data_IF_524734012963
#
_entry.id   IF_524734012963
#
_cell.length_a   1.000
_cell.length_b   1.000
_cell.length_c   1.000
_cell.angle_alpha   90.00
_cell.angle_beta   90.00
_cell.angle_gamma   90.00
#
_symmetry.space_group_name_H-M   'P 1'
#
loop_
_entity.id
_entity.type
_entity.pdbx_description
1 polymer ?
#
# COMPACT_ATOMS: atom_id res chain seq x y z
N UNK A 1 4.65 39.80 -2.71
CA UNK A 1 4.51 38.94 -1.65
C UNK A 1 3.74 37.26 -1.19
N UNK A 2 3.26 36.66 -2.10
CA UNK A 2 2.60 35.51 -2.52
C UNK A 2 3.73 34.79 -3.29
N UNK A 3 4.97 35.49 -3.82
CA UNK A 3 6.13 34.18 -4.65
C UNK A 3 6.89 34.19 -3.68
N UNK A 4 7.23 34.78 -2.56
CA UNK A 4 7.75 34.31 -1.31
C UNK A 4 7.18 33.69 -0.68
N UNK A 5 6.25 33.35 -0.27
CA UNK A 5 5.40 32.52 0.83
C UNK A 5 4.75 30.57 0.01
N UNK A 6 5.25 31.21 -1.52
CA UNK A 6 5.25 29.96 -1.91
C UNK A 6 6.63 29.11 -2.14
N UNK A 7 7.28 30.27 -1.97
CA UNK A 7 8.77 29.40 -2.08
C UNK A 7 9.23 28.85 -0.94
N UNK A 8 8.69 29.49 0.41
CA UNK A 8 9.24 28.70 1.50
C UNK A 8 8.69 27.87 1.81
N UNK A 9 6.87 27.57 1.32
CA UNK A 9 6.05 26.84 1.25
C UNK A 9 7.14 25.43 0.60
N UNK A 10 7.36 25.56 -0.61
CA UNK A 10 7.86 24.42 -1.43
C UNK A 10 9.64 24.14 -0.52
N UNK A 11 10.00 25.38 -0.26
CA UNK A 11 11.76 24.71 0.23
C UNK A 11 11.02 23.93 2.15
N UNK A 12 10.03 24.05 2.66
CA UNK A 12 9.95 23.45 3.88
C UNK A 12 9.66 21.62 3.43
N UNK A 13 8.39 21.53 2.21
CA UNK A 13 8.41 20.78 2.07
C UNK A 13 9.56 19.58 1.04
N UNK A 14 10.36 20.07 0.74
CA UNK A 14 11.10 19.69 0.27
C UNK A 14 12.80 19.03 1.45
N UNK A 15 12.47 19.92 2.33
CA UNK A 15 13.55 19.51 3.57
C UNK A 15 12.96 18.38 4.54
N UNK A 16 11.50 18.48 4.64
CA UNK A 16 10.97 16.89 5.11
C UNK A 16 11.02 16.40 4.75
N UNK A 17 10.87 15.83 3.15
CA UNK A 17 10.63 14.88 2.21
C UNK A 17 12.03 14.25 2.16
N UNK A 18 13.19 15.36 2.52
CA UNK A 18 15.02 14.88 2.58
C UNK A 18 15.08 14.06 4.08
N UNK A 19 14.20 14.27 4.56
CA UNK A 19 14.54 14.03 6.20
C UNK A 19 13.96 13.12 6.50
N UNK A 20 12.43 12.61 5.74
CA UNK A 20 11.79 11.35 6.24
C UNK A 20 12.82 10.02 5.05
N UNK A 21 13.27 10.52 4.06
CA UNK A 21 13.89 9.22 2.88
C UNK A 21 14.76 8.77 3.89
N UNK A 22 15.61 9.95 4.61
CA UNK A 22 16.80 9.86 5.01
C UNK A 22 16.86 8.79 5.74
N UNK A 23 15.73 9.47 7.05
CA UNK A 23 15.45 8.48 8.52
C UNK A 23 14.81 6.93 7.96
N UNK A 24 13.70 6.94 7.05
CA UNK A 24 13.18 5.96 6.52
C UNK A 24 14.25 5.06 6.04
N UNK A 25 15.58 5.10 5.22
CA UNK A 25 16.93 4.28 5.21
C UNK A 25 17.43 4.61 6.15
N UNK A 26 17.58 5.28 7.58
CA UNK A 26 18.35 4.35 8.77
C UNK A 26 17.46 3.93 9.27
N UNK A 27 16.55 3.85 9.24
CA UNK A 27 15.32 2.74 10.16
C UNK A 27 15.65 1.52 9.14
N UNK A 28 15.49 0.94 8.09
CA UNK A 28 15.40 -0.20 7.24
C UNK A 28 16.52 -0.93 7.86
N UNK A 29 18.05 -0.75 7.51
CA UNK A 29 19.12 -1.02 8.23
C UNK A 29 19.15 -1.84 9.75
N UNK A 30 18.56 -0.94 10.61
CA UNK A 30 18.57 -2.19 12.12
C UNK A 30 17.31 -2.92 12.09
N UNK A 31 16.31 -2.58 11.59
CA UNK A 31 15.34 -3.47 11.09
C UNK A 31 15.30 -4.68 10.54
N UNK A 32 16.12 -4.53 9.68
CA UNK A 32 16.39 -5.68 8.46
C UNK A 32 17.86 -6.52 9.31
N UNK A 33 18.49 -5.85 9.95
CA UNK A 33 19.47 -6.65 11.20
C UNK A 33 18.58 -7.69 12.25
N UNK A 34 17.19 -7.00 12.54
CA UNK A 34 16.31 -7.55 14.04
C UNK A 34 15.67 -8.58 13.05
N UNK A 35 15.52 -8.70 11.99
CA UNK A 35 14.58 -9.28 11.64
C UNK A 35 15.38 -10.88 11.17
N UNK A 36 16.66 -10.49 10.75
CA UNK A 36 17.82 -11.65 10.38
C UNK A 36 18.22 -12.50 12.33
N UNK A 37 18.64 -11.49 13.02
CA UNK A 37 18.62 -12.26 14.15
C UNK A 37 17.15 -13.02 14.71
N UNK A 38 15.93 -12.71 14.52
CA UNK A 38 14.90 -13.58 14.90
C UNK A 38 14.53 -14.74 14.05
N UNK A 39 15.54 -14.73 12.51
CA UNK A 39 14.95 -15.93 11.84
C UNK A 39 16.53 -16.60 12.59
N UNK A 40 17.14 -16.14 12.66
CA UNK A 40 18.59 -17.13 13.68
C UNK A 40 17.93 -17.73 14.89
N UNK A 41 17.35 -17.11 15.39
CA UNK A 41 16.58 -17.82 16.99
C UNK A 41 14.99 -19.14 16.70
N UNK A 42 15.14 -18.98 15.18
CA UNK A 42 13.87 -19.41 15.02
C UNK A 42 14.59 -21.29 15.29
N UNK A 43 16.07 -21.42 14.85
CA UNK A 43 16.63 -22.59 14.95
C UNK A 43 17.27 -22.37 15.99
N UNK A 44 17.00 -22.12 17.22
CA UNK A 44 17.35 -22.31 18.93
C UNK A 44 16.71 -23.51 19.30
N UNK A 45 17.08 -23.74 20.55
CA UNK A 45 15.86 -24.58 21.37
C UNK A 45 15.70 -23.67 22.32
N UNK A 46 14.42 -23.26 21.89
CA UNK A 46 13.71 -21.99 23.10
C UNK A 46 12.60 -22.07 24.03
N UNK A 47 12.46 -22.24 24.90
CA UNK A 47 11.02 -22.06 25.80
C UNK A 47 9.65 -21.60 25.25
N UNK A 48 8.30 -22.33 25.43
CA UNK A 48 7.49 -21.90 24.91
C UNK A 48 6.72 -20.25 25.02
N UNK A 49 7.59 -20.11 25.71
CA UNK A 49 7.42 -18.71 26.43
C UNK A 49 8.56 -17.64 25.43
N UNK A 50 9.46 -17.88 25.20
CA UNK A 50 9.96 -17.34 24.88
C UNK A 50 10.26 -17.53 23.44
N UNK A 51 9.62 -18.16 22.42
CA UNK A 51 9.00 -18.61 21.42
C UNK A 51 7.67 -17.38 21.37
N UNK A 52 6.96 -17.39 22.30
CA UNK A 52 5.98 -16.35 22.65
C UNK A 52 6.28 -15.11 22.17
N UNK A 53 7.16 -14.59 23.01
CA UNK A 53 7.85 -13.35 22.76
C UNK A 53 8.67 -13.08 21.56
N UNK A 54 9.24 -13.78 21.01
CA UNK A 54 9.66 -13.91 19.62
C UNK A 54 9.08 -13.98 18.19
N UNK A 55 7.92 -13.91 18.58
CA UNK A 55 6.72 -13.68 17.80
C UNK A 55 6.25 -12.70 17.48
N UNK A 56 6.01 -11.78 18.90
CA UNK A 56 5.45 -10.37 19.23
C UNK A 56 6.65 -9.76 18.54
N UNK A 57 7.93 -9.97 18.87
CA UNK A 57 9.24 -9.41 18.19
C UNK A 57 9.33 -9.27 16.96
N UNK A 58 8.85 -10.28 16.36
CA UNK A 58 8.76 -10.30 14.89
C UNK A 58 7.57 -9.40 14.27
N UNK A 59 6.65 -9.76 14.56
CA UNK A 59 5.60 -8.87 14.37
C UNK A 59 5.15 -7.07 14.41
N UNK A 60 5.84 -7.00 15.46
CA UNK A 60 6.35 -6.00 15.85
C UNK A 60 7.12 -4.72 14.81
N UNK A 61 8.27 -5.74 14.47
CA UNK A 61 9.92 -5.46 13.63
C UNK A 61 9.04 -5.38 11.91
N UNK A 62 8.23 -6.09 11.80
CA UNK A 62 7.97 -6.20 10.17
C UNK A 62 6.58 -5.09 10.41
N UNK A 63 6.01 -4.70 11.36
CA UNK A 63 4.99 -3.74 11.42
C UNK A 63 6.08 -2.38 11.51
N UNK A 64 7.28 -2.52 11.93
CA UNK A 64 7.73 -1.24 11.92
C UNK A 64 8.51 -0.95 10.39
N UNK A 65 8.64 -2.24 9.64
CA UNK A 65 9.72 -2.41 8.35
C UNK A 65 8.46 -1.49 7.40
N UNK A 66 7.35 -2.39 7.67
CA UNK A 66 5.95 -1.71 6.66
C UNK A 66 5.96 0.02 7.05
N UNK A 67 5.98 0.50 7.59
CA UNK A 67 5.72 1.76 8.49
C UNK A 67 6.67 2.43 7.28
N UNK A 68 7.94 2.34 7.32
CA UNK A 68 9.13 2.82 7.10
C UNK A 68 9.43 2.67 5.69
N UNK A 69 8.65 1.60 5.16
CA UNK A 69 8.59 1.79 3.24
C UNK A 69 7.48 2.49 3.28
N UNK A 70 6.58 2.41 3.46
CA UNK A 70 5.14 3.57 3.39
C UNK A 70 5.95 4.36 3.51
N UNK A 71 6.14 5.10 4.40
CA UNK A 71 6.54 6.36 4.89
C UNK A 71 7.82 7.05 3.69
N UNK A 72 8.63 6.20 3.50
CA UNK A 72 9.86 6.68 2.41
C UNK A 72 8.97 6.28 0.86
N UNK A 73 8.73 5.77 0.94
CA UNK A 73 7.10 5.84 -0.80
C UNK A 73 6.40 6.84 -0.41
N UNK A 74 6.26 7.44 0.40
CA UNK A 74 4.81 8.61 0.21
C UNK A 74 5.78 9.51 0.18
N UNK A 75 7.04 9.96 0.77
CA UNK A 75 7.98 10.76 0.50
C UNK A 75 8.73 11.23 -1.27
N UNK A 76 8.67 9.87 -1.88
CA UNK A 76 9.39 9.97 -3.27
C UNK A 76 7.96 10.30 -3.81
N UNK A 77 6.59 10.17 -3.38
CA UNK A 77 5.94 9.97 -4.63
C UNK A 77 5.24 11.41 -4.65
N UNK A 78 5.67 12.40 -3.32
CA UNK A 78 4.84 13.47 -3.51
C UNK A 78 5.94 14.30 -3.87
N UNK A 79 7.42 13.79 -4.78
CA UNK A 79 8.22 14.65 -5.11
C UNK A 79 8.27 14.92 -6.50
N UNK A 80 7.71 16.32 -7.09
CA UNK A 80 7.92 16.73 -8.49
C UNK A 80 8.50 16.05 -9.30
N UNK A 81 9.96 15.76 -8.64
CA UNK A 81 11.04 14.84 -9.56
C UNK A 81 11.00 13.64 -10.03
N UNK A 82 9.93 13.25 -9.56
CA UNK A 82 9.91 11.29 -9.72
C UNK A 82 8.66 11.55 -11.12
N UNK A 83 9.54 11.27 -12.03
CA UNK A 83 9.12 11.45 -13.75
C UNK A 83 8.65 10.14 -13.37
N UNK A 84 7.17 9.49 -13.26
CA UNK A 84 6.90 8.66 -13.91
C UNK A 84 7.27 8.15 -15.00
N UNK A 85 7.79 6.53 -15.25
CA UNK A 85 8.37 5.96 -16.40
C UNK A 85 6.89 5.16 -17.34
N UNK A 86 6.27 6.15 -17.95
CA UNK A 86 5.16 6.10 -18.46
C UNK A 86 5.24 5.29 -19.95
N UNK A 87 4.51 3.79 -20.09
CA UNK A 87 4.73 2.85 -21.55
C UNK A 87 3.09 2.79 -21.84
N UNK A 88 2.85 1.96 -22.91
CA UNK A 88 1.78 1.25 -23.05
C UNK A 88 1.74 0.19 -22.13
N UNK A 89 0.82 -0.25 -20.83
CA UNK A 89 0.55 -0.59 -20.13
C UNK A 89 -1.04 -1.92 -20.52
N UNK A 90 -0.90 -2.87 -20.23
CA UNK A 90 -1.99 -3.63 -20.16
C UNK A 90 -2.36 -3.62 -18.77
N UNK A 91 -3.96 -2.53 -18.23
CA UNK A 91 -4.06 -2.96 -17.27
C UNK A 91 -4.43 -4.06 -16.72
N UNK A 92 -5.00 -5.12 -17.54
CA UNK A 92 -5.55 -6.75 -17.00
C UNK A 92 -4.31 -7.69 -16.96
N UNK A 93 -3.47 -7.75 -17.53
CA UNK A 93 -1.88 -8.00 -17.57
C UNK A 93 -1.44 -7.60 -15.70
N UNK A 94 -1.34 -6.65 -15.59
CA UNK A 94 -1.02 -6.39 -13.99
C UNK A 94 -1.79 -6.84 -13.15
N UNK A 95 -2.74 -6.61 -12.76
CA UNK A 95 -4.06 -7.52 -12.22
C UNK A 95 -3.97 -8.53 -11.86
N UNK A 96 -3.89 -9.22 -13.14
CA UNK A 96 -3.65 -10.61 -12.98
C UNK A 96 -2.18 -11.08 -12.20
N UNK A 97 -1.02 -10.35 -13.07
CA UNK A 97 -0.15 -10.43 -11.87
C UNK A 97 -0.19 -9.97 -10.50
N UNK A 98 -0.91 -9.37 -10.22
CA UNK A 98 -0.86 -8.52 -8.83
C UNK A 98 -1.72 -9.62 -8.02
N UNK A 99 -3.12 -9.78 -8.73
CA UNK A 99 -3.64 -10.94 -8.02
C UNK A 99 -3.06 -12.28 -7.46
N UNK A 100 -2.43 -12.77 -8.85
CA UNK A 100 -1.59 -13.96 -8.62
C UNK A 100 -0.35 -14.15 -7.12
N UNK A 101 0.17 -12.64 -7.10
CA UNK A 101 1.07 -12.53 -5.79
C UNK A 101 0.22 -12.83 -4.86
N UNK A 102 -0.88 -12.73 -4.34
CA UNK A 102 -1.85 -12.33 -3.42
C UNK A 102 -2.93 -13.26 -3.37
N UNK A 103 -2.52 -14.60 -4.04
CA UNK A 103 -3.68 -15.38 -4.12
C UNK A 103 -3.72 -15.98 -3.09
N UNK A 104 -2.67 -16.74 -2.48
CA UNK A 104 -1.90 -17.68 -1.23
C UNK A 104 -2.49 -17.04 0.20
N UNK A 105 -1.90 -15.84 0.46
CA UNK A 105 -2.73 -14.97 1.58
C UNK A 105 -4.09 -14.59 1.32
N UNK A 106 -4.57 -13.95 0.12
CA UNK A 106 -6.23 -14.52 0.00
C UNK A 106 -7.25 -15.65 0.11
N UNK A 107 -6.26 -16.41 -0.20
CA UNK A 107 -7.25 -18.03 0.02
C UNK A 107 -6.69 -18.15 1.43
N UNK A 108 -5.66 -18.71 2.62
CA UNK A 108 -5.57 -18.19 3.64
C UNK A 108 -6.39 -17.69 4.48
N UNK A 109 -7.13 -17.00 4.03
CA UNK A 109 -8.17 -15.82 4.70
C UNK A 109 -9.72 -16.52 4.71
N UNK A 110 -9.40 -17.48 3.34
CA UNK A 110 -10.87 -17.94 2.83
C UNK A 110 -11.42 -16.88 1.82
N UNK A 111 -11.04 -15.66 1.21
CA UNK A 111 -11.27 -14.95 0.42
C UNK A 111 -11.13 -15.90 -1.18
N UNK A 112 -12.33 -16.05 -2.03
CA UNK A 112 -11.83 -16.40 -3.22
C UNK A 112 -12.68 -15.24 -3.85
N UNK A 113 -11.60 -14.70 -4.86
CA UNK A 113 -11.83 -13.32 -5.71
C UNK A 113 -12.47 -13.54 -6.66
N UNK A 114 -13.21 -12.97 -7.08
CA UNK A 114 -14.19 -12.78 -8.18
C UNK A 114 -13.62 -11.81 -9.13
N UNK A 115 -13.02 -12.53 -10.45
CA UNK A 115 -12.33 -11.12 -11.48
C UNK A 115 -13.18 -11.45 -12.82
N UNK A 116 -13.81 -10.41 -12.90
CA UNK A 116 -14.71 -9.83 -14.39
C UNK A 116 -13.40 -8.83 -15.30
N UNK A 117 -12.97 -9.51 -16.53
CA UNK A 117 -12.38 -8.18 -17.30
C UNK A 117 -12.85 -8.51 -18.80
N UNK A 118 -12.52 -7.74 -19.22
CA UNK A 118 -13.08 -6.99 -20.95
C UNK A 118 -12.19 -8.69 -21.46
N UNK A 119 -12.71 -9.36 -22.81
CA UNK A 119 -12.12 -10.10 -24.01
C UNK A 119 -10.74 -8.98 -24.48
N UNK A 120 -10.94 -8.12 -24.90
CA UNK A 120 -9.90 -6.81 -25.19
C UNK A 120 -9.07 -6.42 -24.63
N UNK A 121 -7.86 -6.34 -24.52
CA UNK A 121 -6.81 -5.90 -23.93
C UNK A 121 -7.08 -4.34 -23.80
N UNK A 122 -6.79 -3.77 -22.43
CA UNK A 122 -7.20 -2.47 -22.13
C UNK A 122 -5.80 -1.93 -22.12
N UNK A 123 -5.25 -1.45 -23.34
CA UNK A 123 -3.87 -0.46 -23.16
C UNK A 123 -4.22 1.00 -22.66
N UNK A 124 -3.23 1.20 -21.46
CA UNK A 124 -3.37 2.48 -20.94
C UNK A 124 -1.61 3.08 -20.78
N UNK A 125 -1.03 4.44 -21.01
CA UNK A 125 0.01 5.06 -20.65
C UNK A 125 0.61 5.97 -19.38
N UNK A 126 0.88 4.48 -19.09
CA UNK A 126 0.92 4.44 -17.37
C UNK A 126 2.23 3.60 -16.99
N UNK A 127 2.71 4.51 -15.72
CA UNK A 127 3.92 3.53 -15.34
C UNK A 127 3.27 1.97 -14.54
N UNK A 128 3.79 1.07 -15.10
CA UNK A 128 3.45 -0.80 -14.47
C UNK A 128 3.59 -0.65 -13.36
N UNK A 129 5.02 -0.10 -12.55
CA UNK A 129 4.95 -0.29 -11.20
C UNK A 129 4.31 0.29 -10.09
N UNK A 130 4.35 1.57 -10.42
CA UNK A 130 2.93 2.55 -9.62
C UNK A 130 1.36 1.63 -9.68
N UNK A 131 1.38 1.09 -10.63
CA UNK A 131 0.23 0.56 -10.78
C UNK A 131 -0.17 -0.54 -10.21
N UNK A 132 1.24 -1.48 -10.48
CA UNK A 132 1.56 -2.69 -9.33
C UNK A 132 1.16 -1.92 -8.43
N UNK A 133 2.06 -1.02 -7.78
CA UNK A 133 1.31 -0.96 -5.88
C UNK A 133 0.17 -0.12 -5.63
N UNK A 134 -0.53 0.15 -6.49
CA UNK A 134 -1.75 0.59 -6.33
C UNK A 134 -2.71 -0.53 -5.69
N UNK A 135 -2.89 -1.40 -6.74
CA UNK A 135 -3.54 -2.77 -6.52
C UNK A 135 -2.78 -3.90 -5.08
N UNK A 136 -1.31 -3.65 -5.14
CA UNK A 136 -1.12 -4.30 -3.72
C UNK A 136 -1.61 -3.63 -2.26
N UNK A 137 -1.66 -1.88 -2.23
CA UNK A 137 -2.22 -1.33 -1.39
C UNK A 137 -3.85 -1.85 -1.39
N UNK A 138 -4.28 -1.79 -2.49
CA UNK A 138 -5.75 -2.05 -2.16
C UNK A 138 -6.03 -3.33 -1.89
N UNK A 139 -5.70 -4.48 -2.51
CA UNK A 139 -5.53 -5.61 -1.93
C UNK A 139 -5.16 -6.08 -0.52
N UNK A 140 -4.10 -5.36 -0.16
CA UNK A 140 -3.61 -5.06 1.18
C UNK A 140 -4.92 -4.62 1.74
N UNK A 141 -5.81 -3.91 2.08
CA UNK A 141 -6.82 -3.03 2.10
C UNK A 141 -7.96 -4.52 2.29
N UNK A 142 -8.49 -4.83 1.33
CA UNK A 142 -9.44 -5.74 1.09
C UNK A 142 -9.05 -7.27 2.20
N UNK A 143 -7.23 -7.54 2.37
CA UNK A 143 -7.24 -8.86 3.09
C UNK A 143 -7.35 -8.32 4.64
N UNK A 144 -7.60 -7.05 5.38
CA UNK A 144 -7.56 -6.40 6.23
C UNK A 144 -8.96 -6.01 6.37
N UNK A 145 -9.83 -5.95 6.04
CA UNK A 145 -11.02 -5.52 6.31
C UNK A 145 -12.27 -5.90 5.42
N UNK A 146 -11.95 -6.83 4.42
CA UNK A 146 -13.13 -7.85 3.74
C UNK A 146 -13.70 -8.54 4.81
N UNK A 147 -14.88 -9.01 4.71
CA UNK A 147 -15.91 -9.80 5.59
C UNK A 147 -15.33 -11.16 4.79
N UNK A 148 -14.61 -11.28 3.96
CA UNK A 148 -14.06 -12.51 3.46
C UNK A 148 -14.77 -12.78 1.74
N UNK A 149 -15.13 -11.64 1.61
CA UNK A 149 -15.47 -11.23 0.21
C UNK A 149 -14.79 -10.55 -1.06
N UNK A 150 -14.50 -10.85 -2.54
CA UNK A 150 -13.97 -9.80 -3.15
C UNK A 150 -14.18 -10.15 -4.66
N UNK A 151 -14.51 -9.25 -5.39
CA UNK A 151 -15.33 -8.50 -6.65
C UNK A 151 -14.16 -8.23 -6.96
N UNK A 152 -13.53 -7.98 -8.13
CA UNK A 152 -12.74 -7.20 -9.20
C UNK A 152 -12.83 -7.40 -10.47
N UNK A 153 -13.46 -5.81 -11.07
CA UNK A 153 -13.93 -5.86 -12.17
C UNK A 153 -12.93 -4.83 -12.99
N UNK A 154 -12.57 -4.67 -13.96
CA UNK A 154 -11.89 -4.11 -14.92
C UNK A 154 -12.73 -3.72 -16.34
N UNK A 155 -13.21 -2.68 -16.36
CA UNK A 155 -13.92 -1.90 -17.96
C UNK A 155 -13.28 -1.64 -18.98
N UNK A 156 -13.63 -1.95 -20.07
CA UNK A 156 -12.44 -1.36 -21.29
C UNK A 156 -12.44 0.28 -21.27
N UNK A 157 -12.98 0.94 -20.42
CA UNK A 157 -12.87 2.59 -20.07
C UNK A 157 -11.70 2.58 -19.42
N UNK A 158 -10.59 1.41 -18.55
CA UNK A 158 -9.96 1.19 -18.04
C UNK A 158 -9.96 1.25 -16.88
N UNK A 159 -11.37 1.93 -16.22
CA UNK A 159 -11.68 1.41 -14.39
C UNK A 159 -11.29 0.27 -13.90
N UNK A 160 -11.48 0.27 -13.06
CA UNK A 160 -10.86 -1.11 -12.25
C UNK A 160 -11.60 -1.14 -10.73
N UNK A 161 -12.24 -1.65 -10.71
CA UNK A 161 -13.63 -1.45 -9.30
C UNK A 161 -12.96 -2.69 -8.53
N UNK A 162 -12.24 -2.57 -7.36
CA UNK A 162 -12.70 -3.51 -5.91
C UNK A 162 -14.03 -3.49 -5.42
N UNK A 163 -14.21 -4.32 -5.18
CA UNK A 163 -15.51 -4.52 -4.19
C UNK A 163 -15.57 -5.44 -2.85
N UNK A 164 -15.53 -5.04 -1.94
CA UNK A 164 -15.97 -6.23 -0.84
C UNK A 164 -16.76 -5.63 0.12
N UNK A 165 -17.47 -6.73 0.98
CA UNK A 165 -18.09 -6.54 2.44
C UNK A 165 -17.64 -5.99 3.66
N UNK A 166 -16.99 -4.66 4.18
CA UNK A 166 -16.88 -4.73 5.37
C UNK A 166 -17.65 -4.08 6.66
N UNK A 167 -18.42 -5.02 7.47
CA UNK A 167 -19.60 -4.15 7.97
C UNK A 167 -18.54 -3.79 9.01
N UNK A 168 -17.43 -3.04 9.36
CA UNK A 168 -17.02 -2.14 10.16
C UNK A 168 -16.50 -0.92 9.61
N UNK A 169 -17.38 -0.64 8.97
CA UNK A 169 -16.56 1.19 7.76
C UNK A 169 -18.40 1.71 7.70
N UNK A 170 -18.57 2.84 7.72
CA UNK A 170 -19.64 3.82 8.02
C UNK A 170 -19.35 4.28 6.62
N UNK A 171 -20.38 5.16 6.22
CA UNK A 171 -20.43 5.95 4.79
C UNK A 171 -19.20 6.90 5.25
N UNK A 172 -19.10 7.72 6.50
CA UNK A 172 -18.14 8.66 6.86
C UNK A 172 -17.05 8.89 7.11
N UNK A 173 -16.61 7.40 7.57
CA UNK A 173 -14.97 6.51 7.10
C UNK A 173 -14.87 5.95 5.79
N UNK A 174 -15.82 5.89 4.89
CA UNK A 174 -15.83 5.75 3.81
C UNK A 174 -14.75 7.05 3.18
N UNK A 175 -15.80 7.94 3.65
CA UNK A 175 -14.96 9.18 2.96
C UNK A 175 -13.81 10.04 3.11
N UNK A 176 -13.17 9.09 4.19
CA UNK A 176 -12.09 9.81 4.88
C UNK A 176 -10.87 8.65 4.07
N UNK A 177 -11.01 7.02 3.68
CA UNK A 177 -10.07 6.24 3.55
C UNK A 177 -9.09 6.70 2.47
N UNK A 178 -9.42 7.96 2.31
CA UNK A 178 -8.10 8.04 1.43
C UNK A 178 -7.04 9.01 2.19
N UNK A 179 -7.93 9.54 3.38
CA UNK A 179 -7.32 10.30 4.64
C UNK A 179 -5.47 9.99 5.39
N UNK A 180 -4.42 10.34 5.15
CA UNK A 180 -3.30 10.22 5.51
C UNK A 180 -3.19 9.72 7.06
N UNK A 181 -2.84 9.18 7.58
CA UNK A 181 -2.63 8.00 9.08
C UNK A 181 -4.00 8.10 9.31
N UNK A 182 -5.29 7.95 8.42
CA UNK A 182 -6.53 7.63 8.94
C UNK A 182 -6.73 5.89 9.08
N UNK A 183 -7.34 5.14 9.95
CA UNK A 183 -7.38 3.71 10.39
C UNK A 183 -8.45 3.74 11.36
N UNK A 184 -9.34 2.77 10.44
CA UNK A 184 -10.57 2.93 11.33
C UNK A 184 -10.09 1.83 12.61
N UNK A 185 -10.91 2.15 13.87
CA UNK A 185 -9.64 1.69 15.16
C UNK A 185 -10.09 0.28 15.73
N UNK A 186 -10.83 -0.68 14.97
CA UNK A 186 -10.72 -2.21 15.11
C UNK A 186 -9.43 -2.77 14.21
N UNK A 187 -8.54 -2.09 13.65
CA UNK A 187 -7.71 -2.36 12.73
C UNK A 187 -5.93 -1.73 13.69
N UNK A 188 -6.09 -2.88 14.33
CA UNK A 188 -4.71 -3.22 15.02
C UNK A 188 -3.49 -2.67 15.03
N UNK A 189 -3.08 -2.79 12.91
CA UNK A 189 -2.00 -2.74 12.62
C UNK A 189 -1.82 -1.99 11.64
N UNK A 190 -2.34 -1.05 11.24
CA UNK A 190 -2.03 0.07 10.13
C UNK A 190 -1.77 1.37 10.19
N UNK A 191 -1.22 1.42 8.78
CA UNK A 191 -0.30 2.71 9.41
C UNK A 191 -0.79 3.81 8.68
N UNK A 192 -2.26 3.67 7.80
CA UNK A 192 -2.80 4.36 7.53
C UNK A 192 -2.49 5.02 5.58
N UNK A 193 -0.84 4.79 5.55
CA UNK A 193 -0.73 5.19 4.50
C UNK A 193 -0.78 4.37 2.98
N UNK A 194 -1.00 3.20 3.21
CA UNK A 194 -1.52 2.48 1.65
C UNK A 194 -1.93 3.32 0.89
N UNK A 195 -3.74 3.19 1.18
CA UNK A 195 -4.31 4.16 0.39
C UNK A 195 -4.46 5.51 -0.22
N UNK A 196 -3.87 6.75 0.69
CA UNK A 196 -3.06 7.62 0.87
C UNK A 196 -1.70 7.55 -0.39
N UNK A 197 -1.34 6.37 -0.35
CA UNK A 197 0.01 6.37 -1.23
C UNK A 197 -0.91 5.83 -2.83
N UNK A 198 -1.86 4.86 -2.74
CA UNK A 198 -2.58 4.52 -4.14
C UNK A 198 -3.17 5.64 -4.49
N UNK A 199 -3.64 6.83 -3.70
CA UNK A 199 -4.43 7.93 -4.11
C UNK A 199 -3.37 8.64 -5.31
N UNK A 200 -2.23 8.98 -4.75
CA UNK A 200 -1.51 10.25 -4.82
C UNK A 200 -0.66 9.30 -6.44
N UNK A 201 -0.30 8.36 -6.30
CA UNK A 201 -0.09 7.58 -7.66
C UNK A 201 -0.72 7.50 -9.12
N UNK A 202 -2.00 7.28 -8.47
CA UNK A 202 -3.23 7.30 -9.29
C UNK A 202 -3.10 8.55 -10.10
N UNK A 203 -3.51 9.82 -9.28
CA UNK A 203 -3.60 11.39 -9.65
C UNK A 203 -2.47 11.61 -9.86
N UNK A 204 -0.92 11.05 -9.95
CA UNK A 204 0.48 11.35 -10.67
C UNK A 204 0.49 10.40 -12.34
N UNK A 205 -0.58 9.49 -12.34
CA UNK A 205 -1.23 8.89 -13.47
C UNK A 205 -1.96 9.52 -14.25
N UNK A 206 -2.63 10.75 -13.61
CA UNK A 206 -3.40 11.56 -14.44
C UNK A 206 -5.32 10.78 -14.21
N UNK A 207 -5.00 10.32 -13.33
CA UNK A 207 -6.66 9.10 -12.85
C UNK A 207 -7.37 9.95 -11.71
N UNK A 208 -8.27 8.95 -11.39
CA UNK A 208 -8.97 9.65 -10.39
C UNK A 208 -9.05 8.02 -9.29
N UNK A 209 -9.58 7.70 -8.20
CA UNK A 209 -9.60 7.27 -7.14
C UNK A 209 -10.56 7.57 -6.16
N UNK A 210 -11.72 6.88 -6.32
CA UNK A 210 -12.70 6.84 -4.63
C UNK A 210 -13.28 5.66 -4.32
N UNK A 211 -13.90 5.82 -2.92
CA UNK A 211 -14.61 4.70 -2.27
C UNK A 211 -16.49 4.99 -1.90
N UNK A 212 -17.10 3.94 -2.50
CA UNK A 212 -18.32 4.30 -1.92
C UNK A 212 -18.92 3.12 -0.96
#
# INVERSE_FOLDING_TARGET
RLRVQRRRFGQGDVEIKNAVTNISHDLRTPLTAICGYLDLLEYEETSKEAKRYLAVIRDRTEMLTQLTEELFCYSLVKSEENNLYTEPVSIGRVLEESMAAFYTALSARGITPKVQMPEEKVVRVLDASALRRVFSNLLHNVMKYSDGDLEVTLLETGEVIFANNASGIDEVQTGRLFDRFYTVASAGNSTGLGLAIARTLVEQMKGTISAE
#
